data_IF_498393115979
#
_entry.id   IF_498393115979
#
_cell.length_a   1.000
_cell.length_b   1.000
_cell.length_c   1.000
_cell.angle_alpha   90.00
_cell.angle_beta   90.00
_cell.angle_gamma   90.00
#
_symmetry.space_group_name_H-M   'P 1'
#
loop_
_entity.id
_entity.type
_entity.pdbx_description
1 polymer ?
#
# COMPACT_ATOMS: atom_id res chain seq x y z
N UNK A 1 15.86 50.80 -13.11
CA UNK A 1 15.00 49.69 -13.22
C UNK A 1 15.92 48.12 -13.02
N UNK A 2 16.06 47.59 -11.99
CA UNK A 2 16.65 46.51 -11.94
C UNK A 2 15.44 45.27 -11.82
N UNK A 3 14.88 45.18 -12.91
CA UNK A 3 13.43 43.88 -12.59
C UNK A 3 13.74 42.91 -12.05
N UNK A 4 13.71 42.20 -11.58
CA UNK A 4 13.04 40.73 -10.62
C UNK A 4 13.61 39.83 -12.18
N UNK A 5 14.58 39.14 -12.27
CA UNK A 5 14.96 38.23 -12.89
C UNK A 5 15.16 36.70 -11.57
N UNK A 6 14.52 36.85 -10.57
CA UNK A 6 14.47 35.58 -9.65
C UNK A 6 12.91 34.77 -9.94
N UNK A 7 12.11 35.24 -10.68
CA UNK A 7 10.53 34.14 -10.31
C UNK A 7 10.91 33.65 -11.77
N UNK A 8 11.65 33.67 -13.13
CA UNK A 8 11.45 32.88 -14.26
C UNK A 8 11.92 31.42 -13.99
N UNK A 9 12.42 30.94 -13.11
CA UNK A 9 12.77 29.61 -13.35
C UNK A 9 12.56 29.08 -11.68
N UNK A 10 11.54 29.62 -10.81
CA UNK A 10 11.45 28.96 -9.50
C UNK A 10 10.40 27.79 -9.98
N UNK A 11 10.81 25.91 -9.80
CA UNK A 11 9.66 24.95 -9.75
C UNK A 11 8.50 25.52 -8.91
N UNK A 12 7.08 24.99 -9.24
CA UNK A 12 6.00 25.35 -8.86
C UNK A 12 5.80 25.14 -7.28
N UNK A 13 6.67 23.41 -7.02
CA UNK A 13 6.29 23.69 -5.61
C UNK A 13 8.02 23.63 -4.94
N UNK A 14 8.85 24.92 -5.20
CA UNK A 14 9.93 25.13 -4.41
C UNK A 14 9.72 25.88 -3.06
N UNK A 15 10.66 25.35 -2.56
CA UNK A 15 10.42 25.81 -0.78
C UNK A 15 9.32 25.34 0.03
N UNK A 16 8.12 24.65 -0.72
CA UNK A 16 7.12 23.71 -0.24
C UNK A 16 7.60 22.04 0.62
N UNK A 17 7.61 21.43 1.13
CA UNK A 17 7.33 20.67 2.11
C UNK A 17 6.14 19.95 2.43
N UNK A 18 6.43 18.49 1.39
CA UNK A 18 5.07 18.05 1.75
C UNK A 18 4.79 16.52 2.33
N UNK A 19 4.04 16.37 3.08
CA UNK A 19 4.52 14.81 3.75
C UNK A 19 3.40 13.75 3.05
N UNK A 20 3.83 12.63 2.80
CA UNK A 20 3.23 11.86 2.28
C UNK A 20 2.93 10.43 2.83
N UNK A 21 1.89 10.46 3.24
CA UNK A 21 0.86 9.44 4.38
C UNK A 21 1.11 7.65 3.71
N UNK A 22 1.27 7.35 2.31
CA UNK A 22 0.86 6.39 1.45
C UNK A 22 1.98 5.01 2.25
N UNK A 23 2.15 3.97 1.86
CA UNK A 23 2.50 2.61 2.14
C UNK A 23 4.25 3.11 1.10
N UNK A 24 5.09 2.67 2.04
CA UNK A 24 6.60 2.47 1.05
C UNK A 24 6.46 2.45 -0.09
N UNK A 25 6.38 1.24 -0.42
CA UNK A 25 6.20 0.75 -1.56
C UNK A 25 5.46 1.65 -2.90
N UNK A 26 4.78 2.37 -2.66
CA UNK A 26 3.81 3.17 -3.28
C UNK A 26 4.00 5.18 -3.55
N UNK A 27 4.80 5.35 -2.05
CA UNK A 27 5.25 6.55 -2.04
C UNK A 27 6.47 7.16 -2.79
N UNK A 28 7.17 6.13 -3.77
CA UNK A 28 8.33 6.71 -4.10
C UNK A 28 8.19 6.99 -5.60
N UNK A 29 6.81 6.84 -6.49
CA UNK A 29 6.64 7.71 -7.33
C UNK A 29 6.12 8.88 -7.49
N UNK A 30 5.34 8.94 -6.32
CA UNK A 30 4.21 10.11 -6.06
C UNK A 30 5.52 11.02 -5.39
N UNK A 31 6.49 10.92 -4.40
CA UNK A 31 7.94 11.37 -4.08
C UNK A 31 7.99 11.95 -5.39
N UNK A 32 8.91 11.18 -6.19
CA UNK A 32 9.39 11.98 -7.24
C UNK A 32 9.07 13.04 -8.21
N UNK A 33 7.55 12.80 -8.27
CA UNK A 33 7.04 13.37 -8.97
C UNK A 33 6.82 15.24 -8.61
N UNK A 34 6.26 14.92 -6.93
CA UNK A 34 6.54 16.21 -6.15
C UNK A 34 8.08 16.64 -6.10
N UNK A 35 8.99 16.20 -6.01
CA UNK A 35 10.31 16.33 -5.98
C UNK A 35 10.97 16.78 -7.44
N UNK A 36 10.51 16.01 -8.23
CA UNK A 36 10.89 16.77 -10.22
C UNK A 36 10.00 18.36 -10.07
N UNK A 37 8.82 18.30 -9.26
CA UNK A 37 8.48 19.53 -9.51
C UNK A 37 8.85 21.16 -8.37
N UNK A 38 10.34 20.24 -7.58
CA UNK A 38 10.95 21.44 -6.58
C UNK A 38 10.32 21.14 -5.22
N UNK A 39 9.46 20.41 -4.77
CA UNK A 39 8.71 20.18 -3.62
C UNK A 39 10.07 19.27 -2.79
N UNK A 40 9.94 19.51 -1.77
CA UNK A 40 10.56 18.12 0.03
C UNK A 40 9.55 17.06 -0.03
N UNK A 41 10.03 16.20 0.02
CA UNK A 41 9.18 15.34 0.30
C UNK A 41 9.22 14.73 1.70
N UNK A 42 8.57 14.59 2.73
CA UNK A 42 8.69 13.85 3.95
C UNK A 42 7.72 12.39 3.59
N UNK A 43 8.49 11.62 3.61
CA UNK A 43 7.78 10.26 3.80
C UNK A 43 7.43 9.66 4.85
N UNK A 44 5.84 9.32 5.03
CA UNK A 44 5.44 9.12 6.18
C UNK A 44 4.12 8.35 6.07
N UNK A 45 5.14 7.14 5.84
CA UNK A 45 4.25 5.48 5.51
C UNK A 45 3.00 5.62 6.73
N UNK A 46 1.98 5.13 6.74
CA UNK A 46 0.76 5.15 7.86
C UNK A 46 0.84 3.44 8.16
N UNK A 47 1.63 3.07 7.22
CA UNK A 47 1.55 1.11 7.70
C UNK A 47 2.65 1.25 7.11
N UNK A 48 3.40 0.31 7.99
CA UNK A 48 4.48 -1.13 8.13
C UNK A 48 4.07 -2.40 8.01
N UNK A 49 5.25 -2.70 7.47
CA UNK A 49 5.11 -4.30 7.16
C UNK A 49 5.79 -5.10 7.83
N UNK A 50 5.59 -5.49 8.85
CA UNK A 50 6.13 -6.65 9.80
C UNK A 50 6.11 -8.07 9.10
N UNK A 51 6.85 -8.87 9.90
CA UNK A 51 7.13 -10.51 10.26
C UNK A 51 5.62 -10.60 10.83
N UNK A 52 5.28 -12.14 10.53
CA UNK A 52 4.01 -12.56 11.49
C UNK A 52 4.27 -12.99 12.72
N UNK A 53 3.57 -12.98 13.60
CA UNK A 53 3.46 -13.09 15.29
C UNK A 53 4.43 -14.41 15.51
N UNK A 54 3.83 -15.29 14.45
CA UNK A 54 4.68 -16.66 14.74
C UNK A 54 5.02 -17.05 13.57
N UNK A 55 6.12 -17.42 12.99
CA UNK A 55 6.38 -18.15 11.77
C UNK A 55 5.92 -19.63 11.86
N UNK A 56 5.78 -20.58 12.81
CA UNK A 56 5.51 -21.53 13.18
C UNK A 56 4.09 -22.58 11.80
N UNK A 57 3.03 -21.66 11.77
CA UNK A 57 2.55 -21.81 10.80
C UNK A 57 2.76 -22.09 9.49
N UNK A 58 3.36 -20.93 9.19
CA UNK A 58 4.29 -20.88 7.98
C UNK A 58 5.21 -21.95 7.24
N UNK A 59 5.86 -21.91 8.80
CA UNK A 59 6.63 -23.08 8.54
C UNK A 59 6.53 -24.75 8.46
N UNK A 60 5.28 -25.08 9.03
CA UNK A 60 4.57 -25.99 8.85
C UNK A 60 4.15 -26.71 7.50
N UNK A 61 3.46 -25.64 6.71
CA UNK A 61 2.91 -25.41 5.41
C UNK A 61 4.13 -25.88 4.85
N UNK A 62 5.53 -25.08 4.60
CA UNK A 62 6.42 -25.20 3.93
C UNK A 62 7.03 -26.86 4.35
N UNK A 63 7.04 -27.12 5.30
CA UNK A 63 7.83 -28.67 5.43
C UNK A 63 6.89 -29.53 4.42
N UNK A 64 5.91 -29.10 4.31
CA UNK A 64 4.32 -29.98 3.38
C UNK A 64 3.96 -29.62 1.95
N UNK A 65 5.08 -28.87 1.72
CA UNK A 65 4.16 -27.96 0.36
C UNK A 65 4.03 -28.21 -0.86
N UNK A 66 4.84 -29.63 -0.48
CA UNK A 66 4.53 -31.02 -2.15
C UNK A 66 3.25 -31.40 -1.75
N UNK A 67 2.30 -31.16 -0.77
CA UNK A 67 0.57 -31.92 -0.53
C UNK A 67 0.02 -30.73 -1.12
N UNK A 68 0.05 -29.60 -1.57
CA UNK A 68 -0.72 -28.83 -2.30
C UNK A 68 -0.20 -28.65 -3.52
N UNK A 69 -1.93 -28.24 -4.42
CA UNK A 69 -1.83 -28.28 -5.62
C UNK A 69 -2.01 -27.05 -5.83
N UNK A 70 -1.85 -26.21 -5.22
CA UNK A 70 -1.92 -24.71 -5.90
C UNK A 70 -1.81 -23.88 -4.87
N UNK A 71 -0.95 -22.78 -4.86
CA UNK A 71 -0.30 -21.58 -3.87
C UNK A 71 -1.03 -20.14 -4.56
N UNK A 72 -1.52 -19.08 -3.92
CA UNK A 72 -1.88 -18.13 -4.63
C UNK A 72 -1.65 -17.21 -3.74
N UNK A 73 -1.34 -16.09 -4.63
CA UNK A 73 -0.19 -14.89 -3.97
C UNK A 73 -1.21 -13.96 -4.42
N UNK A 74 -2.09 -12.87 -3.72
CA UNK A 74 -2.89 -11.84 -3.53
C UNK A 74 -2.13 -10.55 -3.10
N UNK A 75 -0.65 -10.44 -3.08
CA UNK A 75 -0.02 -9.57 -2.97
C UNK A 75 1.54 -9.55 -3.18
N UNK A 76 2.34 -8.55 -3.57
CA UNK A 76 3.78 -8.50 -3.42
C UNK A 76 4.37 -8.62 -2.38
N UNK A 77 3.97 -8.65 -1.43
CA UNK A 77 4.57 -8.78 -0.25
C UNK A 77 4.15 -10.20 0.18
N UNK A 78 3.42 -10.69 -0.01
CA UNK A 78 2.34 -12.14 0.34
C UNK A 78 4.27 -13.26 -0.11
N UNK A 79 4.44 -13.13 -1.72
CA UNK A 79 5.23 -13.88 -2.25
C UNK A 79 6.55 -13.26 -2.06
N UNK A 80 7.05 -11.82 -1.40
CA UNK A 80 8.56 -11.71 -0.74
C UNK A 80 8.15 -12.10 0.85
N UNK A 81 7.52 -12.12 1.50
CA UNK A 81 7.62 -12.54 3.13
C UNK A 81 7.70 -14.58 2.79
N UNK A 82 6.69 -15.14 2.10
CA UNK A 82 6.82 -16.37 1.81
C UNK A 82 8.00 -16.98 1.45
N UNK A 83 9.23 -16.33 0.46
CA UNK A 83 9.85 -16.86 -0.46
C UNK A 83 11.12 -16.60 0.54
N UNK A 84 11.26 -15.32 1.37
CA UNK A 84 12.22 -15.10 2.30
C UNK A 84 12.30 -16.10 3.21
N UNK A 85 11.35 -16.72 3.96
CA UNK A 85 11.16 -17.67 4.57
C UNK A 85 11.14 -18.90 4.37
N UNK A 86 10.86 -19.44 3.23
CA UNK A 86 10.94 -20.53 2.13
C UNK A 86 12.88 -20.35 2.03
N UNK A 87 13.72 -19.52 2.14
CA UNK A 87 15.04 -19.22 1.63
C UNK A 87 15.88 -19.59 3.25
N UNK A 88 15.08 -18.86 4.52
CA UNK A 88 15.65 -19.78 5.85
C UNK A 88 15.42 -20.66 6.04
N UNK A 89 14.09 -21.37 5.92
CA UNK A 89 14.73 -22.44 6.03
C UNK A 89 15.16 -23.76 5.16
N UNK A 90 16.10 -23.17 4.42
CA UNK A 90 17.29 -23.82 3.10
C UNK A 90 16.17 -24.60 2.14
N UNK A 91 15.09 -24.60 1.88
CA UNK A 91 14.07 -25.13 0.76
C UNK A 91 14.96 -24.89 -0.36
N UNK A 92 14.37 -26.11 -1.14
CA UNK A 92 14.72 -25.85 -2.83
C UNK A 92 13.48 -25.43 -3.70
N UNK A 93 13.85 -24.25 -4.42
CA UNK A 93 12.41 -23.92 -5.09
C UNK A 93 11.67 -25.10 -6.00
N UNK A 94 12.42 -25.60 -6.59
CA UNK A 94 12.30 -27.05 -7.16
C UNK A 94 11.50 -27.98 -6.59
N UNK A 95 11.26 -27.85 -4.93
CA UNK A 95 10.08 -28.60 -4.48
C UNK A 95 8.51 -28.15 -4.50
N UNK A 96 8.57 -26.87 -5.30
CA UNK A 96 7.39 -26.64 -5.93
C UNK A 96 7.00 -27.14 -7.70
N UNK A 97 7.50 -27.68 -7.65
CA UNK A 97 7.38 -28.80 -9.22
C UNK A 97 6.32 -29.09 -9.25
N UNK A 98 5.01 -28.72 -10.14
CA UNK A 98 3.96 -29.84 -10.05
C UNK A 98 3.00 -29.12 -9.52
N UNK A 99 3.13 -27.96 -8.52
CA UNK A 99 2.15 -27.08 -7.45
C UNK A 99 1.65 -25.82 -8.89
N UNK A 100 0.84 -25.57 -8.98
CA UNK A 100 0.34 -24.61 -9.89
C UNK A 100 0.10 -22.95 -8.98
N UNK A 101 1.02 -21.83 -9.89
CA UNK A 101 0.43 -20.83 -8.81
C UNK A 101 -0.52 -19.80 -9.75
N UNK A 102 -0.95 -18.90 -8.65
CA UNK A 102 -1.58 -17.73 -8.90
C UNK A 102 -1.08 -16.65 -8.71
N UNK A 103 -1.36 -15.77 -9.42
CA UNK A 103 -0.75 -14.04 -9.39
C UNK A 103 -1.94 -13.51 -9.37
N UNK A 104 -2.53 -12.34 -8.19
CA UNK A 104 -3.94 -11.55 -8.58
C UNK A 104 -3.68 -10.15 -9.59
N UNK A 105 -2.52 -10.56 -10.11
CA UNK A 105 -1.99 -9.41 -10.91
C UNK A 105 -0.64 -8.82 -11.37
N UNK A 106 0.05 -8.27 -12.44
CA UNK A 106 1.09 -8.47 -12.96
C UNK A 106 2.60 -7.96 -12.20
N UNK A 107 1.94 -7.06 -11.12
CA UNK A 107 3.39 -6.78 -10.26
C UNK A 107 3.58 -7.97 -8.93
N UNK A 108 2.61 -8.56 -8.53
CA UNK A 108 2.89 -10.16 -7.99
C UNK A 108 3.29 -11.27 -9.22
N UNK A 109 3.15 -11.29 -10.14
CA UNK A 109 3.70 -12.46 -10.93
C UNK A 109 4.79 -12.12 -11.48
N UNK A 110 5.20 -10.29 -11.50
CA UNK A 110 7.06 -10.04 -11.48
C UNK A 110 7.26 -10.39 -10.14
N UNK A 111 7.20 -9.79 -9.21
CA UNK A 111 8.47 -10.83 -7.90
C UNK A 111 7.84 -11.99 -7.78
N UNK A 112 7.10 -12.98 -8.28
CA UNK A 112 7.23 -14.36 -8.48
C UNK A 112 8.71 -14.90 -9.34
N UNK A 113 8.42 -13.69 -10.42
CA UNK A 113 9.46 -13.71 -11.93
C UNK A 113 10.65 -13.45 -10.62
N UNK A 114 10.52 -12.82 -10.13
CA UNK A 114 11.60 -12.30 -9.15
C UNK A 114 12.98 -13.69 -8.28
N UNK A 115 11.52 -14.64 -8.22
CA UNK A 115 11.99 -15.84 -7.46
C UNK A 115 12.27 -16.56 -8.20
N UNK A 116 12.36 -16.79 -9.47
CA UNK A 116 12.19 -17.78 -10.67
C UNK A 116 11.45 -18.30 -10.91
N UNK A 117 10.27 -18.11 -10.57
CA UNK A 117 8.85 -18.69 -10.89
C UNK A 117 8.21 -18.09 -11.75
N UNK A 118 7.27 -18.68 -12.97
CA UNK A 118 6.32 -18.18 -13.70
C UNK A 118 4.38 -18.41 -12.66
N UNK A 119 3.81 -17.82 -12.91
CA UNK A 119 2.28 -17.93 -12.44
C UNK A 119 1.71 -18.71 -13.55
N UNK A 120 1.20 -19.67 -13.26
CA UNK A 120 -0.24 -20.45 -14.19
C UNK A 120 -1.10 -19.66 -14.47
N UNK A 121 -1.85 -18.87 -13.79
CA UNK A 121 -2.69 -17.91 -13.54
C UNK A 121 -2.33 -16.43 -13.40
N UNK A 122 -3.11 -15.45 -13.74
CA UNK A 122 -2.66 -14.02 -13.77
C UNK A 122 -4.49 -13.50 -14.84
N UNK A 123 -4.98 -12.79 -13.55
CA UNK A 123 -6.56 -12.26 -14.12
C UNK A 123 -5.79 -11.31 -14.83
N UNK A 124 -7.25 -11.16 -15.70
CA UNK A 124 -6.79 -9.12 -16.34
C UNK A 124 -7.11 -8.16 -15.95
N UNK A 125 -8.37 -8.65 -14.46
CA UNK A 125 -9.16 -7.59 -13.39
C UNK A 125 -7.93 -7.78 -12.05
N UNK A 126 -7.31 -7.19 -11.61
CA UNK A 126 -6.86 -7.59 -10.41
C UNK A 126 -7.67 -7.49 -9.06
N UNK A 127 -8.54 -8.34 -8.97
CA UNK A 127 -9.37 -8.26 -8.08
C UNK A 127 -9.87 -10.03 -7.73
N UNK A 128 -9.82 -10.44 -6.28
CA UNK A 128 -9.80 -11.34 -6.05
C UNK A 128 -10.88 -12.44 -6.79
N UNK A 129 -11.97 -12.09 -6.61
CA UNK A 129 -13.29 -11.93 -8.02
C UNK A 129 -12.99 -12.69 -8.84
N UNK A 130 -11.63 -12.08 -9.96
CA UNK A 130 -11.05 -12.48 -11.11
C UNK A 130 -10.34 -13.76 -11.16
N UNK A 131 -9.50 -13.95 -10.02
CA UNK A 131 -8.87 -15.12 -9.59
C UNK A 131 -9.84 -16.50 -9.43
N UNK A 132 -11.10 -16.01 -9.19
CA UNK A 132 -12.24 -16.79 -9.17
C UNK A 132 -12.63 -17.42 -10.38
N UNK A 133 -12.79 -16.32 -11.06
CA UNK A 133 -13.32 -16.97 -12.86
C UNK A 133 -12.20 -17.81 -13.53
N UNK A 134 -11.21 -17.36 -13.32
CA UNK A 134 -9.87 -17.81 -13.99
C UNK A 134 -9.56 -19.32 -13.37
N UNK A 135 -9.56 -19.75 -12.29
CA UNK A 135 -9.79 -20.77 -11.15
C UNK A 135 -11.17 -21.73 -11.58
N UNK A 136 -11.32 -21.92 -12.29
CA UNK A 136 -12.39 -23.16 -12.32
C UNK A 136 -12.81 -23.89 -11.01
N UNK A 137 -14.13 -24.24 -10.42
CA UNK A 137 -14.56 -25.01 -9.61
C UNK A 137 -14.19 -26.64 -9.85
N UNK A 138 -14.02 -27.18 -10.69
CA UNK A 138 -13.42 -28.53 -11.37
C UNK A 138 -11.96 -28.61 -10.59
N UNK A 139 -11.28 -27.87 -11.23
CA UNK A 139 -9.53 -27.34 -11.21
C UNK A 139 -9.30 -27.26 -9.25
N UNK A 140 -10.03 -26.69 -8.77
CA UNK A 140 -10.75 -26.68 -7.22
C UNK A 140 -10.65 -27.56 -6.37
N UNK A 141 -11.75 -27.89 -6.62
CA UNK A 141 -12.65 -29.66 -6.16
C UNK A 141 -11.46 -30.48 -5.89
N UNK A 142 -11.19 -31.00 -4.16
CA UNK A 142 -10.51 -31.95 -3.90
C UNK A 142 -8.91 -31.82 -3.92
N UNK A 143 -8.77 -30.10 -4.12
CA UNK A 143 -7.71 -29.65 -4.16
C UNK A 143 -6.78 -29.08 -2.33
N UNK A 144 -5.97 -29.42 -2.25
CA UNK A 144 -5.45 -28.13 -1.38
C UNK A 144 -4.30 -27.08 -1.86
N UNK A 145 -4.85 -25.58 -1.38
CA UNK A 145 -4.50 -24.53 -1.58
C UNK A 145 -4.13 -24.11 -0.81
N UNK A 146 -2.82 -23.01 -0.66
CA UNK A 146 -2.08 -22.35 0.04
C UNK A 146 -2.63 -20.78 -0.43
N UNK A 147 -2.95 -20.12 0.50
CA UNK A 147 -3.15 -18.40 0.62
C UNK A 147 -2.24 -17.75 1.71
N UNK A 148 -0.78 -17.48 1.31
CA UNK A 148 -0.10 -16.81 1.97
C UNK A 148 -0.47 -15.76 1.88
N UNK A 149 -1.08 -14.76 3.08
CA UNK A 149 -1.44 -13.29 2.70
C UNK A 149 -1.45 -12.64 4.40
N UNK A 150 -1.81 -11.68 4.47
CA UNK A 150 -2.04 -10.73 5.76
C UNK A 150 -3.50 -11.44 6.45
N UNK A 151 -3.49 -11.74 7.73
CA UNK A 151 -5.02 -12.11 8.57
C UNK A 151 -6.08 -11.37 7.85
N UNK A 152 -6.16 -10.07 7.83
CA UNK A 152 -7.11 -9.05 7.48
C UNK A 152 -7.73 -8.80 6.34
N UNK A 153 -7.40 -9.59 5.56
CA UNK A 153 -8.01 -9.64 4.01
C UNK A 153 -9.46 -10.21 3.80
N UNK A 154 -10.19 -9.27 3.03
CA UNK A 154 -11.60 -10.17 2.26
C UNK A 154 -11.41 -11.51 2.71
N UNK A 155 -12.77 -11.95 2.76
CA UNK A 155 -12.61 -13.61 3.00
C UNK A 155 -13.33 -14.14 2.04
N UNK A 156 -13.70 -13.28 1.12
CA UNK A 156 -14.68 -14.10 -0.62
C UNK A 156 -13.68 -15.08 -1.09
N UNK A 157 -12.28 -15.06 -1.22
CA UNK A 157 -11.05 -15.95 -1.85
C UNK A 157 -11.57 -17.21 -1.50
N UNK A 158 -10.75 -17.43 -0.20
CA UNK A 158 -11.08 -18.56 1.08
C UNK A 158 -12.10 -19.19 1.18
N UNK A 159 -13.44 -18.57 1.05
CA UNK A 159 -14.78 -18.85 1.27
C UNK A 159 -15.25 -20.08 0.31
N UNK A 160 -15.50 -19.34 -1.09
CA UNK A 160 -15.41 -19.98 -2.35
C UNK A 160 -14.72 -20.79 -2.84
N UNK A 161 -13.70 -20.75 -2.78
CA UNK A 161 -13.06 -22.20 -2.97
C UNK A 161 -12.91 -23.56 -2.00
N UNK A 162 -13.80 -22.54 -0.68
CA UNK A 162 -13.89 -23.76 0.44
C UNK A 162 -15.28 -24.40 -0.36
N UNK A 163 -16.43 -23.69 -0.82
CA UNK A 163 -17.40 -23.89 -1.38
C UNK A 163 -17.63 -25.05 -2.59
N UNK A 164 -16.69 -24.56 -3.22
CA UNK A 164 -16.11 -25.77 -4.26
C UNK A 164 -15.28 -26.98 -4.23
N UNK A 165 -15.26 -27.04 -2.93
CA UNK A 165 -14.95 -28.03 -1.94
C UNK A 165 -13.39 -28.92 -1.73
N UNK A 166 -12.71 -27.38 -2.25
CA UNK A 166 -11.11 -27.24 -1.84
C UNK A 166 -10.72 -27.35 -0.31
N UNK A 167 -9.67 -27.75 0.11
CA UNK A 167 -9.04 -28.08 1.04
C UNK A 167 -8.38 -26.54 1.45
N UNK A 168 -8.47 -25.88 1.97
CA UNK A 168 -7.85 -24.25 1.78
C UNK A 168 -7.35 -23.50 3.03
N UNK A 169 -5.62 -23.44 2.94
CA UNK A 169 -4.79 -23.25 4.38
C UNK A 169 -4.63 -21.87 4.16
N UNK A 170 -5.43 -20.57 4.96
CA UNK A 170 -4.71 -19.03 4.79
C UNK A 170 -4.11 -19.03 5.43
N UNK A 171 -2.54 -18.52 5.58
CA UNK A 171 -1.40 -18.64 6.28
C UNK A 171 -0.60 -16.89 6.74
N UNK A 172 -1.07 -16.46 7.63
CA UNK A 172 -0.13 -15.84 7.51
C UNK A 172 0.98 -15.32 7.27
N UNK A 173 1.43 -14.18 6.42
CA UNK A 173 3.16 -14.34 6.26
C UNK A 173 3.47 -12.62 6.14
N UNK A 174 2.89 -12.07 6.67
CA UNK A 174 3.42 -10.53 7.33
C UNK A 174 2.27 -10.22 7.72
N UNK A 175 2.51 -8.98 8.28
CA UNK A 175 1.42 -8.37 8.94
C UNK A 175 1.72 -6.89 8.67
N UNK A 176 0.11 -6.11 8.63
CA UNK A 176 0.44 -4.45 8.25
C UNK A 176 -0.10 -3.84 9.81
N UNK A 177 0.66 -3.38 10.25
CA UNK A 177 0.49 -2.29 11.62
C UNK A 177 0.66 -0.63 11.05
N UNK A 178 0.12 -0.09 12.45
CA UNK A 178 0.16 1.03 12.20
C UNK A 178 1.58 1.50 12.26
N UNK A 179 2.43 1.74 11.31
CA UNK A 179 3.65 2.50 11.23
C UNK A 179 3.88 3.52 12.63
N UNK A 180 4.42 3.44 13.31
CA UNK A 180 4.32 4.67 15.30
C UNK A 180 6.30 4.77 14.80
N UNK A 181 7.01 4.20 13.83
CA UNK A 181 8.56 4.66 13.95
C UNK A 181 9.33 6.30 13.92
N UNK A 182 7.86 6.96 12.76
CA UNK A 182 8.18 8.09 12.63
C UNK A 182 7.29 9.10 13.19
N UNK A 183 6.02 8.36 13.94
CA UNK A 183 5.00 9.35 14.35
C UNK A 183 5.33 10.49 15.18
N UNK A 184 6.31 10.70 16.04
CA UNK A 184 6.59 11.24 16.75
C UNK A 184 7.62 12.82 16.00
N UNK A 185 8.83 11.82 15.08
CA UNK A 185 9.01 12.88 14.21
C UNK A 185 8.15 13.96 13.24
N UNK A 186 7.27 13.40 12.72
CA UNK A 186 6.12 14.07 12.15
C UNK A 186 5.49 14.89 12.92
N UNK A 187 4.94 14.32 13.90
CA UNK A 187 4.39 15.60 15.29
C UNK A 187 4.96 16.37 15.70
N UNK A 188 6.24 16.20 16.00
CA UNK A 188 7.27 17.89 15.75
C UNK A 188 7.10 19.02 14.80
N UNK A 189 7.45 18.15 13.72
CA UNK A 189 7.65 18.60 12.38
C UNK A 189 6.11 19.78 12.16
N UNK A 190 4.93 18.67 12.43
CA UNK A 190 3.55 19.71 12.74
C UNK A 190 3.47 20.61 13.36
N UNK A 191 4.18 20.29 14.61
CA UNK A 191 3.57 21.17 15.83
C UNK A 191 4.74 22.80 15.51
N UNK A 192 5.90 22.68 14.79
CA UNK A 192 6.92 23.49 14.23
C UNK A 192 6.59 24.02 13.09
N UNK A 193 5.23 23.64 12.28
CA UNK A 193 4.71 24.26 11.19
C UNK A 193 5.67 24.17 10.06
N UNK A 194 6.40 23.30 9.88
CA UNK A 194 7.23 22.60 9.37
C UNK A 194 6.91 21.71 7.91
N UNK A 195 5.92 21.71 7.74
CA UNK A 195 4.91 21.00 6.85
C UNK A 195 3.91 21.90 6.13
N UNK A 196 4.28 22.12 4.96
CA UNK A 196 2.89 23.00 3.83
C UNK A 196 1.87 22.13 4.17
N UNK A 197 1.90 20.78 3.59
CA UNK A 197 1.07 20.06 3.31
C UNK A 197 0.72 18.50 3.55
N UNK A 198 -0.37 17.91 3.66
CA UNK A 198 -0.26 16.37 4.42
C UNK A 198 -1.23 16.09 2.62
N UNK A 199 -0.50 14.93 2.29
CA UNK A 199 -1.51 14.09 1.52
C UNK A 199 -2.10 12.75 1.73
N UNK A 200 -3.36 12.65 1.56
CA UNK A 200 -3.97 11.22 1.85
C UNK A 200 -4.09 10.56 0.50
N UNK A 201 -3.97 9.17 0.38
CA UNK A 201 -4.02 8.58 -1.08
C UNK A 201 -5.06 7.43 -0.59
N UNK A 202 -6.02 7.36 0.65
CA UNK A 202 -7.00 6.24 0.74
C UNK A 202 -7.75 6.35 2.14
N UNK A 203 -9.02 5.85 2.35
CA UNK A 203 -9.34 5.92 3.43
C UNK A 203 -8.43 5.80 4.82
N UNK A 204 -8.04 4.34 4.00
CA UNK A 204 -7.32 3.66 5.34
C UNK A 204 -5.78 4.45 6.12
N UNK A 205 -5.34 5.37 5.11
CA UNK A 205 -4.20 6.25 5.38
C UNK A 205 -4.69 7.34 6.25
N UNK A 206 -5.81 7.63 5.90
CA UNK A 206 -6.18 8.64 6.99
C UNK A 206 -6.49 8.19 8.33
N UNK A 207 -7.69 7.52 8.41
CA UNK A 207 -7.05 6.37 9.69
C UNK A 207 -6.62 6.06 10.80
N UNK A 208 -5.31 5.45 10.16
CA UNK A 208 -3.98 5.14 10.23
C UNK A 208 -3.72 6.14 11.04
N UNK A 209 -3.59 7.45 10.15
CA UNK A 209 -2.66 8.98 10.69
C UNK A 209 -3.75 9.02 11.97
N UNK A 210 -4.81 9.47 12.02
CA UNK A 210 -5.76 9.32 12.92
C UNK A 210 -5.56 8.60 14.28
N UNK A 211 -5.12 7.34 13.95
CA UNK A 211 -4.71 6.22 14.78
C UNK A 211 -3.54 6.85 15.72
N UNK A 212 -2.85 7.33 15.24
CA UNK A 212 -1.43 7.84 15.40
C UNK A 212 -1.05 9.12 16.26
N UNK A 213 -2.40 9.58 16.53
CA UNK A 213 -2.43 11.08 17.57
C UNK A 213 -3.50 11.00 18.05
N UNK A 214 -4.33 9.72 18.85
CA UNK A 214 -5.41 9.77 19.49
C UNK A 214 -5.55 10.63 20.58
N UNK A 215 -4.91 11.18 21.36
CA UNK A 215 -4.70 12.03 22.28
C UNK A 215 -4.39 13.66 21.95
N UNK A 216 -4.70 13.56 20.49
CA UNK A 216 -4.17 15.21 20.17
C UNK A 216 -5.63 15.98 19.55
N UNK A 217 -5.49 17.14 19.76
CA UNK A 217 -6.75 17.92 18.73
C UNK A 217 -5.90 17.87 17.17
N UNK A 218 -6.22 16.56 16.54
CA UNK A 218 -5.85 16.56 14.74
C UNK A 218 -5.93 17.85 14.14
N UNK A 219 -7.45 18.60 14.87
CA UNK A 219 -7.41 20.12 13.76
C UNK A 219 -6.19 20.93 14.42
N UNK A 220 -6.11 21.05 15.71
CA UNK A 220 -5.01 22.04 16.19
C UNK A 220 -3.59 21.23 15.64
N UNK A 221 -3.55 20.05 15.22
CA UNK A 221 -2.04 19.65 14.47
C UNK A 221 -1.95 19.86 13.57
N UNK A 222 -2.46 20.28 12.91
CA UNK A 222 -2.78 20.32 11.16
C UNK A 222 -2.83 21.58 10.86
N UNK A 223 -3.53 22.67 11.84
CA UNK A 223 -3.37 24.00 11.62
C UNK A 223 -2.66 24.65 10.67
N UNK A 224 -0.65 24.22 10.61
CA UNK A 224 0.34 24.81 10.01
C UNK A 224 -0.04 24.63 8.63
N UNK A 225 -0.70 23.21 8.48
CA UNK A 225 -0.58 22.86 7.09
C UNK A 225 -1.64 22.30 5.80
N UNK A 226 -2.05 22.55 4.78
CA UNK A 226 -3.25 21.96 3.95
C UNK A 226 -3.24 20.37 4.04
N UNK A 227 -4.41 20.09 3.74
CA UNK A 227 -4.63 18.43 3.08
C UNK A 227 -5.03 18.16 2.30
N UNK A 228 -4.47 17.56 1.40
CA UNK A 228 -4.86 17.22 0.16
C UNK A 228 -5.01 15.31 0.02
N UNK A 229 -6.66 15.38 -0.34
CA UNK A 229 -7.33 14.11 -0.79
C UNK A 229 -7.15 13.51 -2.36
N UNK A 230 -6.51 12.40 -2.73
CA UNK A 230 -7.18 12.11 -3.48
C UNK A 230 -8.38 11.93 -4.18
N UNK A 231 -9.48 11.59 -4.19
CA UNK A 231 -10.87 11.67 -3.98
C UNK A 231 -11.55 12.15 -3.14
N UNK A 232 -13.23 11.82 -3.01
CA UNK A 232 -13.98 12.06 -2.60
C UNK A 232 -14.47 10.89 -1.32
N UNK A 233 -14.26 9.87 -1.65
CA UNK A 233 -14.04 8.78 -0.59
C UNK A 233 -13.40 9.36 0.64
N UNK A 234 -11.96 9.51 0.22
CA UNK A 234 -11.01 9.83 1.40
C UNK A 234 -11.10 11.35 1.83
N UNK A 235 -11.52 12.15 1.31
CA UNK A 235 -12.12 13.19 1.71
C UNK A 235 -13.63 13.20 2.96
N UNK A 236 -14.32 12.74 2.75
CA UNK A 236 -15.24 12.07 3.61
C UNK A 236 -14.70 11.55 4.80
N UNK A 237 -13.87 10.20 4.67
CA UNK A 237 -13.17 9.78 5.63
C UNK A 237 -12.31 11.16 6.71
N UNK A 238 -11.30 11.68 6.34
CA UNK A 238 -10.42 12.84 6.78
C UNK A 238 -12.20 13.50 7.44
N UNK A 239 -12.99 14.45 7.22
CA UNK A 239 -14.03 14.87 7.92
C UNK A 239 -14.79 14.03 9.03
N UNK A 240 -15.20 12.77 9.01
CA UNK A 240 -15.66 12.31 9.67
C UNK A 240 -14.71 11.81 11.19
N UNK A 241 -13.25 12.00 10.71
CA UNK A 241 -12.29 11.85 11.64
C UNK A 241 -11.72 13.53 12.30
N UNK A 242 -12.41 14.20 11.63
CA UNK A 242 -12.15 15.95 12.51
C UNK A 242 -11.08 16.45 11.78
N UNK A 243 -10.73 15.98 10.80
CA UNK A 243 -9.70 16.48 9.90
C UNK A 243 -10.44 17.81 8.12
N UNK A 244 -10.16 18.76 8.61
CA UNK A 244 -10.10 19.52 7.04
C UNK A 244 -9.12 19.01 5.83
N UNK A 245 -10.30 19.68 5.01
CA UNK A 245 -9.11 19.05 3.67
C UNK A 245 -9.63 20.23 2.76
N UNK A 246 -8.75 20.75 1.76
CA UNK A 246 -8.16 21.98 1.91
C UNK A 246 -8.06 21.55 0.03
N UNK A 247 -7.48 20.41 -0.06
CA UNK A 247 -7.60 20.13 -1.64
C UNK A 247 -8.32 18.32 -1.73
N UNK A 248 -9.13 18.09 -3.12
CA UNK A 248 -9.41 17.06 -3.46
C UNK A 248 -9.20 16.91 -5.04
N UNK A 249 -8.37 15.98 -5.34
CA UNK A 249 -8.30 15.38 -6.73
C UNK A 249 -9.67 15.26 -7.47
N UNK A 250 -9.56 15.93 -8.50
CA UNK A 250 -10.97 15.18 -9.53
C UNK A 250 -10.40 13.94 -10.19
N UNK A 251 -9.82 13.66 -10.45
CA UNK A 251 -9.05 12.51 -11.12
C UNK A 251 -8.99 11.39 -10.51
N UNK A 252 -8.91 11.26 -9.53
CA UNK A 252 -8.90 9.92 -8.37
C UNK A 252 -7.33 9.47 -8.64
N UNK A 253 -6.37 10.07 -9.03
CA UNK A 253 -5.05 9.29 -9.35
C UNK A 253 -3.96 10.01 -9.38
N UNK A 254 -2.48 9.61 -9.16
CA UNK A 254 -1.03 10.28 -8.43
C UNK A 254 -0.96 11.76 -9.34
N UNK A 255 -1.34 11.27 -10.41
CA UNK A 255 -0.87 12.76 -11.15
C UNK A 255 -2.24 13.92 -11.20
N UNK A 256 -3.23 13.52 -11.06
CA UNK A 256 -4.48 14.49 -10.43
C UNK A 256 -4.50 15.00 -9.32
N UNK A 257 -4.15 14.16 -8.16
CA UNK A 257 -3.26 14.82 -6.61
C UNK A 257 -2.28 15.60 -6.74
N UNK A 258 -1.12 15.50 -7.98
CA UNK A 258 0.20 16.20 -8.21
C UNK A 258 -0.01 17.84 -8.77
N UNK A 259 -0.90 17.59 -9.68
CA UNK A 259 -1.98 18.95 -10.69
C UNK A 259 -2.35 19.67 -9.34
N UNK A 260 -3.84 18.42 -8.45
CA UNK A 260 -4.29 19.70 -7.35
C UNK A 260 -3.63 20.72 -6.39
N UNK A 261 -2.37 20.14 -6.01
CA UNK A 261 -1.37 20.53 -5.00
C UNK A 261 -0.46 21.68 -5.92
N UNK A 262 -0.37 21.28 -6.96
CA UNK A 262 -0.04 22.90 -7.43
C UNK A 262 -0.50 23.86 -7.57
N UNK A 263 -1.61 23.75 -8.21
CA UNK A 263 -2.44 24.49 -8.54
C UNK A 263 -3.37 25.12 -6.93
N UNK A 264 -3.14 24.33 -6.01
CA UNK A 264 -3.29 25.00 -4.61
C UNK A 264 -2.32 26.22 -4.43
N UNK A 265 -1.00 25.99 -4.01
CA UNK A 265 -0.04 26.24 -4.26
C UNK A 265 0.48 27.53 -4.86
N UNK A 266 0.18 27.56 -6.45
CA UNK A 266 0.09 28.70 -7.17
C UNK A 266 -0.62 29.81 -7.04
N UNK A 267 -2.37 29.62 -5.84
CA UNK A 267 -3.54 30.56 -6.17
C UNK A 267 -2.55 31.02 -4.63
N UNK A 268 -1.81 30.37 -3.80
CA UNK A 268 -1.18 31.14 -2.66
C UNK A 268 -0.21 32.34 -2.75
N UNK A 269 0.61 32.31 -4.32
CA UNK A 269 1.91 33.02 -4.67
C UNK A 269 1.58 34.22 -4.91
N UNK A 270 0.08 34.04 -5.41
CA UNK A 270 -0.37 35.19 -6.04
C UNK A 270 -1.05 36.31 -5.43
N UNK A 271 -1.48 36.05 -4.12
CA UNK A 271 -2.23 36.85 -3.25
C UNK A 271 -0.84 37.72 -2.04
#
# INVERSE_FOLDING_TARGET
MAGNLKTLNAKPLSGRRIAITRARSQAGAFARALGALGGEVVEFPTIEILPPESYDPLDQVIQKIKNYHWIIFTSVNGVNFFFARFKELRRDIRELKGIKIAAIGPETAKALGAAGLRADLVPQEFRAEAILQGLKPEEARGKRILLPRVARARDILPKTLREWGAEVDVIETYRTVVARSDARRLQEMLRQKKIDMITFTSSSTVANFAALFPAEDIEGLLSGAAVACIGPITQKTAEELGIRVDVVSRDYTIPGLTRAIVEYFGMQSEK
#
